data_IF_711988976495
#
_entry.id   IF_711988976495
#
_cell.length_a   1.000
_cell.length_b   1.000
_cell.length_c   1.000
_cell.angle_alpha   90.00
_cell.angle_beta   90.00
_cell.angle_gamma   90.00
#
_symmetry.space_group_name_H-M   'P 1'
#
loop_
_entity.id
_entity.type
_entity.pdbx_description
1 polymer ?
#
# COMPACT_ATOMS: atom_id res chain seq x y z
N UNK A 1 -10.21 19.67 17.94
CA UNK A 1 -10.23 19.15 18.06
C UNK A 1 -9.35 18.93 17.47
N UNK A 2 -9.34 18.67 16.93
CA UNK A 2 -8.92 18.28 17.21
C UNK A 2 -8.73 17.45 16.52
N UNK A 3 -9.18 17.62 16.01
CA UNK A 3 -8.63 16.50 15.61
C UNK A 3 -7.95 15.94 14.71
N UNK A 4 -7.48 16.55 14.16
CA UNK A 4 -6.94 16.18 14.08
C UNK A 4 -5.86 15.59 14.67
N UNK A 5 -5.65 15.74 15.25
CA UNK A 5 -5.18 15.32 16.11
C UNK A 5 -4.39 14.34 15.90
N UNK A 6 -5.01 13.43 15.48
CA UNK A 6 -4.65 11.82 15.12
C UNK A 6 -3.19 11.66 14.78
N UNK A 7 -3.45 12.47 13.85
CA UNK A 7 -2.19 12.28 12.76
C UNK A 7 -0.64 12.39 13.56
N UNK A 8 -0.83 13.56 14.21
CA UNK A 8 0.48 13.82 14.50
C UNK A 8 0.73 13.20 15.70
N UNK A 9 0.30 13.23 16.44
CA UNK A 9 0.43 13.31 17.78
C UNK A 9 0.62 11.54 18.36
N UNK A 10 0.08 10.79 17.60
CA UNK A 10 0.58 9.05 17.76
C UNK A 10 0.95 8.35 16.39
N UNK A 11 2.14 7.56 16.39
CA UNK A 11 1.86 7.67 15.79
C UNK A 11 1.76 5.74 14.85
N UNK A 12 1.06 5.83 13.77
CA UNK A 12 0.50 4.75 13.39
C UNK A 12 0.93 3.29 12.49
N UNK A 13 2.44 3.53 12.49
CA UNK A 13 3.39 2.77 12.16
C UNK A 13 3.11 1.13 12.41
N UNK A 14 2.83 0.81 13.63
CA UNK A 14 2.57 -0.30 13.91
C UNK A 14 0.92 -0.80 13.14
N UNK A 15 0.21 -0.34 12.84
CA UNK A 15 -1.28 -0.03 12.12
C UNK A 15 -0.95 -0.44 10.99
N UNK A 16 -0.18 0.26 10.38
CA UNK A 16 0.34 0.04 8.96
C UNK A 16 1.01 -1.11 8.48
N UNK A 17 2.14 -1.64 9.31
CA UNK A 17 2.89 -2.57 8.83
C UNK A 17 1.55 -3.83 8.80
N UNK A 18 0.95 -3.39 10.24
CA UNK A 18 0.44 -4.83 9.78
C UNK A 18 -1.11 -5.08 8.74
N UNK A 19 -1.86 -3.92 8.12
CA UNK A 19 -2.05 -3.82 6.93
C UNK A 19 -1.57 -4.00 5.74
N UNK A 20 -0.05 -3.94 5.74
CA UNK A 20 0.08 -4.41 4.81
C UNK A 20 0.65 -5.58 4.64
N UNK A 21 1.27 -5.88 5.79
CA UNK A 21 1.37 -7.45 5.79
C UNK A 21 -0.02 -8.17 5.06
N UNK A 22 -0.98 -7.67 5.51
CA UNK A 22 -2.55 -8.49 5.39
C UNK A 22 -2.33 -8.36 3.80
N UNK A 23 -2.16 -7.21 2.97
CA UNK A 23 -2.01 -6.97 1.91
C UNK A 23 -1.29 -7.99 1.37
N UNK A 24 0.08 -8.11 1.75
CA UNK A 24 0.85 -9.04 1.15
C UNK A 24 0.39 -10.22 1.29
N UNK A 25 0.28 -10.79 1.99
CA UNK A 25 -0.76 -12.07 2.18
C UNK A 25 -1.64 -12.76 1.06
N UNK A 26 -2.60 -11.71 1.51
CA UNK A 26 -3.88 -11.86 0.59
C UNK A 26 -3.26 -11.93 -0.87
N UNK A 27 -2.20 -11.30 -1.46
CA UNK A 27 -1.92 -11.04 -2.55
C UNK A 27 -1.05 -12.66 -2.88
N UNK A 28 -0.46 -13.20 -1.78
CA UNK A 28 0.47 -14.30 -2.34
C UNK A 28 -0.57 -14.94 -2.68
N UNK A 29 -1.56 -15.40 -1.87
CA UNK A 29 -2.87 -16.05 -1.71
C UNK A 29 -3.33 -15.36 -3.32
N UNK A 30 -3.81 -14.96 -4.21
CA UNK A 30 -4.44 -14.98 -5.34
C UNK A 30 -3.02 -15.25 -6.20
N UNK A 31 -2.25 -15.09 -6.29
CA UNK A 31 -0.78 -15.70 -6.86
C UNK A 31 -0.93 -17.03 -6.86
N UNK A 32 -0.92 -17.51 -5.59
CA UNK A 32 -1.43 -19.14 -5.96
C UNK A 32 -2.51 -19.76 -6.95
N UNK A 33 -3.30 -18.75 -6.81
CA UNK A 33 -4.48 -19.39 -7.81
C UNK A 33 -4.27 -18.68 -9.38
N UNK A 34 -3.58 -18.42 -9.49
CA UNK A 34 -3.11 -17.84 -11.07
C UNK A 34 -2.06 -18.20 -11.77
N UNK A 35 -2.43 -18.41 -12.93
CA UNK A 35 -0.99 -18.76 -13.54
C UNK A 35 -1.25 -17.96 -14.80
N UNK A 36 -0.06 -17.98 -15.84
CA UNK A 36 -0.04 -17.26 -17.02
C UNK A 36 -0.99 -17.28 -17.69
N UNK A 37 -2.25 -18.33 -17.86
CA UNK A 37 -3.05 -18.00 -18.45
C UNK A 37 -4.27 -18.01 -17.94
N UNK A 38 -4.26 -17.58 -16.83
CA UNK A 38 -5.52 -16.82 -15.86
C UNK A 38 -6.01 -15.61 -17.17
N UNK A 39 -7.18 -15.48 -17.28
CA UNK A 39 -7.56 -14.31 -17.81
C UNK A 39 -8.70 -14.26 -16.59
N UNK A 40 -8.63 -12.87 -16.04
CA UNK A 40 -9.02 -11.82 -15.20
C UNK A 40 -10.32 -11.19 -16.09
N UNK A 41 -11.68 -11.53 -15.20
CA UNK A 41 -12.58 -10.32 -15.63
C UNK A 41 -12.13 -8.82 -15.64
N UNK A 42 -12.60 -8.11 -16.53
CA UNK A 42 -11.81 -6.59 -16.58
C UNK A 42 -12.13 -6.27 -15.23
N UNK A 43 -12.81 -6.27 -14.42
CA UNK A 43 -13.33 -5.31 -12.92
C UNK A 43 -12.05 -6.13 -12.22
N UNK A 44 -11.33 -6.91 -12.13
CA UNK A 44 -10.84 -7.65 -11.28
C UNK A 44 -9.28 -6.63 -12.24
N UNK A 45 -9.01 -7.16 -13.51
CA UNK A 45 -7.94 -6.37 -13.57
C UNK A 45 -7.78 -5.22 -13.40
N UNK A 46 -8.89 -3.77 -13.40
CA UNK A 46 -8.92 -2.38 -13.01
C UNK A 46 -8.43 -3.06 -11.55
N UNK A 47 -9.40 -3.40 -10.80
CA UNK A 47 -8.83 -3.33 -9.43
C UNK A 47 -7.32 -3.64 -9.22
N UNK A 48 -6.97 -4.09 -9.22
CA UNK A 48 -5.62 -4.66 -9.15
C UNK A 48 -4.24 -3.48 -10.02
N UNK A 49 -5.02 -3.18 -10.55
CA UNK A 49 -4.12 -1.97 -11.61
C UNK A 49 -3.84 -0.68 -10.26
N UNK A 50 -5.06 -0.46 -9.94
CA UNK A 50 -5.32 0.49 -8.65
C UNK A 50 -4.32 0.41 -7.84
N UNK A 51 -4.68 -1.06 -7.28
CA UNK A 51 -3.64 -1.51 -6.27
C UNK A 51 -2.53 -1.41 -6.38
N UNK A 52 -2.01 -1.66 -7.73
CA UNK A 52 -0.52 -1.45 -7.95
C UNK A 52 -0.08 0.17 -8.09
N UNK A 53 -1.08 1.03 -8.44
CA UNK A 53 -0.67 2.44 -8.48
C UNK A 53 -0.31 2.98 -7.04
N UNK A 54 -1.71 2.53 -6.52
CA UNK A 54 -1.86 3.15 -4.65
C UNK A 54 -0.28 2.50 -4.36
N UNK A 55 0.16 1.23 -4.37
CA UNK A 55 1.28 0.90 -3.15
C UNK A 55 2.17 1.24 -4.03
N UNK A 56 2.56 1.52 -5.10
CA UNK A 56 3.61 2.85 -5.55
C UNK A 56 3.45 4.32 -5.09
N UNK A 57 2.19 4.53 -5.37
CA UNK A 57 2.26 6.03 -4.74
C UNK A 57 3.28 6.23 -3.20
N UNK A 58 2.11 4.79 -2.40
CA UNK A 58 2.88 4.94 -1.02
C UNK A 58 3.82 4.83 -0.95
N UNK A 59 5.03 3.84 -2.19
CA UNK A 59 6.27 3.46 -1.62
C UNK A 59 7.10 4.67 -2.47
N UNK A 60 6.97 5.06 -3.14
CA UNK A 60 7.50 6.46 -3.59
C UNK A 60 7.57 7.41 -2.20
N UNK A 61 6.47 8.08 -2.09
CA UNK A 61 5.97 8.57 -0.66
C UNK A 61 7.20 8.69 0.45
N UNK A 62 7.23 6.96 0.69
CA UNK A 62 8.12 6.75 1.92
C UNK A 62 9.42 6.92 1.66
N UNK A 63 9.71 6.25 0.09
CA UNK A 63 11.27 5.92 -0.01
C UNK A 63 11.57 7.99 -0.73
N UNK A 64 11.01 8.86 -0.61
CA UNK A 64 11.24 10.20 -1.25
C UNK A 64 11.17 11.07 0.16
N UNK A 65 10.57 10.74 0.53
CA UNK A 65 9.80 12.16 1.68
C UNK A 65 10.43 11.21 3.00
N UNK A 66 9.49 10.00 3.53
CA UNK A 66 9.54 9.49 4.54
C UNK A 66 10.93 9.56 5.51
N UNK A 67 12.10 9.46 4.58
CA UNK A 67 12.93 9.20 5.05
C UNK A 67 13.89 11.05 4.55
N UNK A 68 13.42 11.23 3.92
CA UNK A 68 14.26 12.48 3.24
C UNK A 68 13.90 13.26 4.61
N UNK A 69 12.93 13.39 4.84
CA UNK A 69 13.02 14.51 5.30
C UNK A 69 13.74 15.10 5.93
N UNK A 70 14.29 14.73 5.49
CA UNK A 70 15.22 15.01 5.60
C UNK A 70 15.56 15.62 4.26
N UNK A 71 15.57 15.51 3.74
CA UNK A 71 15.89 15.92 2.80
C UNK A 71 15.50 16.85 2.12
N UNK A 72 15.35 16.21 2.10
CA UNK A 72 14.85 17.62 2.06
C UNK A 72 15.36 18.23 1.25
N UNK A 73 15.58 18.25 1.36
CA UNK A 73 15.40 19.35 1.59
C UNK A 73 15.40 19.35 1.25
#
# INVERSE_FOLDING_TARGET
MKPRKYTSSEPNGAMIITQLTSIKESIDDILMHLDAKSNLDPWMASKIAVMEHSVEAVEDYIKHNGKGESKEE
#
